data_IF_166104243430
#
_entry.id   IF_166104243430
#
_cell.length_a   1.000
_cell.length_b   1.000
_cell.length_c   1.000
_cell.angle_alpha   90.00
_cell.angle_beta   90.00
_cell.angle_gamma   90.00
#
_symmetry.space_group_name_H-M   'P 1'
#
loop_
_entity.id
_entity.type
_entity.pdbx_description
1 polymer ?
#
# COMPACT_ATOMS: atom_id res chain seq x y z
N UNK A 1 1.88 2.85 2.15
CA UNK A 1 2.06 4.19 2.21
C UNK A 1 2.77 4.67 3.44
N UNK A 2 2.03 4.17 4.65
CA UNK A 2 2.37 4.52 6.06
C UNK A 2 4.21 3.80 6.12
N UNK A 3 3.88 2.10 5.36
CA UNK A 3 5.19 1.88 5.54
C UNK A 3 6.22 2.41 4.94
N UNK A 4 6.29 2.99 3.76
CA UNK A 4 7.13 3.81 3.17
C UNK A 4 7.40 4.95 3.71
N UNK A 5 6.40 5.77 4.56
CA UNK A 5 6.57 6.96 5.50
C UNK A 5 7.37 6.39 6.09
N UNK A 6 7.07 5.71 7.32
CA UNK A 6 8.32 4.81 8.11
C UNK A 6 9.79 4.81 7.51
N UNK A 7 10.03 3.67 6.64
CA UNK A 7 11.15 3.99 5.90
C UNK A 7 12.05 5.36 5.73
N UNK A 8 11.33 6.51 4.45
CA UNK A 8 11.56 7.39 4.95
C UNK A 8 12.00 8.15 6.10
N UNK A 9 11.51 8.03 7.53
CA UNK A 9 11.82 8.67 8.61
C UNK A 9 12.65 7.89 8.91
N UNK A 10 12.81 6.33 9.32
CA UNK A 10 14.25 5.83 9.41
C UNK A 10 15.54 6.07 8.89
N UNK A 11 15.50 6.36 7.41
CA UNK A 11 16.23 6.90 6.61
C UNK A 11 16.80 8.30 7.16
N UNK A 12 15.97 9.22 7.28
CA UNK A 12 16.38 10.52 7.93
C UNK A 12 17.16 10.29 9.03
N UNK A 13 16.30 9.86 10.11
CA UNK A 13 17.27 9.01 11.20
C UNK A 13 18.68 8.52 11.22
N UNK A 14 18.69 7.43 10.70
CA UNK A 14 19.93 6.63 10.06
C UNK A 14 20.82 7.97 9.35
N UNK A 15 20.62 8.89 9.04
CA UNK A 15 21.50 10.21 7.86
C UNK A 15 22.21 11.19 9.59
N UNK A 16 21.09 11.13 10.87
CA UNK A 16 21.87 11.65 12.07
C UNK A 16 22.61 11.07 13.02
N UNK A 17 23.21 9.20 12.36
CA UNK A 17 23.29 8.64 12.81
C UNK A 17 23.38 7.82 13.96
N UNK A 18 21.99 7.92 14.02
CA UNK A 18 21.19 7.56 14.46
C UNK A 18 21.17 5.58 14.37
N UNK A 19 20.96 4.56 15.33
CA UNK A 19 21.33 3.50 14.74
C UNK A 19 19.92 2.64 15.16
N UNK A 20 19.21 1.77 14.31
CA UNK A 20 18.24 0.80 14.88
C UNK A 20 18.12 -0.25 15.68
N UNK A 21 17.35 -0.42 16.82
CA UNK A 21 17.07 -0.88 17.50
C UNK A 21 16.18 -1.59 17.83
N UNK A 22 15.90 -3.36 18.48
CA UNK A 22 14.63 -3.83 18.23
C UNK A 22 13.88 -4.04 19.96
N UNK A 23 14.70 -2.83 20.63
CA UNK A 23 14.21 -2.70 22.16
C UNK A 23 13.77 -1.01 22.26
N UNK A 24 12.88 -1.08 23.08
CA UNK A 24 12.48 0.79 23.28
C UNK A 24 13.56 0.66 24.55
N UNK A 25 13.55 -0.19 25.24
CA UNK A 25 14.67 0.02 26.77
C UNK A 25 16.04 0.45 26.29
N UNK A 26 16.31 0.17 25.02
CA UNK A 26 17.85 0.64 24.39
C UNK A 26 17.60 1.95 23.74
N UNK A 27 16.22 2.29 23.31
CA UNK A 27 15.95 3.31 22.11
C UNK A 27 16.33 4.72 22.79
N UNK A 28 16.68 5.78 22.20
CA UNK A 28 16.99 7.43 22.61
C UNK A 28 15.84 7.96 21.93
N UNK A 29 15.61 7.42 20.86
CA UNK A 29 13.90 7.79 20.01
C UNK A 29 13.36 7.17 19.57
N UNK A 30 12.00 7.08 19.71
CA UNK A 30 10.58 6.23 19.33
C UNK A 30 9.85 7.00 18.72
N UNK A 31 9.93 6.49 17.46
CA UNK A 31 8.41 7.04 16.22
C UNK A 31 7.63 5.98 15.91
N UNK A 32 6.31 6.37 16.38
CA UNK A 32 5.18 5.60 16.71
C UNK A 32 4.77 6.36 14.83
N UNK A 33 4.87 5.98 14.02
CA UNK A 33 4.03 6.06 12.74
C UNK A 33 3.01 5.21 12.35
N UNK A 34 1.57 6.08 12.71
CA UNK A 34 0.05 5.01 12.76
C UNK A 34 -0.47 5.34 11.78
N UNK A 35 -1.30 4.52 11.35
CA UNK A 35 -2.53 4.88 10.14
C UNK A 35 -3.69 4.83 10.39
N UNK A 36 -4.74 6.11 10.05
CA UNK A 36 -6.13 5.99 10.97
C UNK A 36 -6.84 5.44 10.06
N UNK A 37 -6.90 4.43 9.26
CA UNK A 37 -8.07 3.60 8.59
C UNK A 37 -8.89 2.40 9.22
N UNK A 38 -7.85 2.49 10.66
CA UNK A 38 -8.58 1.12 11.20
C UNK A 38 -8.47 1.30 12.65
N UNK A 39 -9.61 1.40 13.47
CA UNK A 39 -9.85 2.04 14.44
C UNK A 39 -9.12 0.93 15.41
N UNK A 40 -8.78 -0.42 15.38
CA UNK A 40 -7.82 -0.71 16.34
C UNK A 40 -6.32 -0.27 16.22
N UNK A 41 -6.22 0.61 15.04
CA UNK A 41 -4.15 1.11 14.79
C UNK A 41 -4.53 2.13 15.93
N UNK A 42 -5.69 3.43 16.28
CA UNK A 42 -6.19 3.77 17.00
C UNK A 42 -6.36 3.51 18.57
N UNK A 43 -6.30 2.89 19.30
CA UNK A 43 -6.92 1.70 20.40
C UNK A 43 -5.02 1.21 20.45
N UNK A 44 -4.03 0.58 19.20
CA UNK A 44 -2.98 0.11 19.50
C UNK A 44 -1.62 1.46 19.47
N UNK A 45 -2.11 2.35 19.17
CA UNK A 45 -1.17 3.54 19.67
C UNK A 45 -1.34 3.86 21.02
N UNK A 46 -2.97 4.52 21.44
CA UNK A 46 -2.32 4.71 22.88
C UNK A 46 -2.84 3.70 23.93
N UNK A 47 -2.30 2.57 23.50
CA UNK A 47 -2.02 1.75 24.06
C UNK A 47 -0.77 1.77 24.42
N UNK A 48 -0.16 1.52 22.95
CA UNK A 48 1.73 1.45 23.28
C UNK A 48 1.92 3.06 24.04
N UNK A 49 1.37 4.24 24.09
CA UNK A 49 2.04 5.26 24.52
C UNK A 49 1.67 5.37 26.04
N UNK A 50 0.51 4.24 26.52
CA UNK A 50 0.38 4.25 27.87
C UNK A 50 1.58 3.20 28.35
N UNK A 51 1.54 2.21 27.55
CA UNK A 51 3.51 1.76 28.43
C UNK A 51 4.36 2.29 28.18
N UNK A 52 5.11 3.16 27.03
CA UNK A 52 5.77 4.07 26.92
C UNK A 52 5.89 5.58 28.18
N UNK A 53 4.80 5.24 28.82
CA UNK A 53 4.83 6.90 29.81
C UNK A 53 5.60 5.84 31.03
N UNK A 54 6.07 5.02 31.51
CA UNK A 54 6.81 4.59 32.45
C UNK A 54 8.18 4.85 32.15
N UNK A 55 8.81 3.98 30.79
CA UNK A 55 10.00 4.31 30.36
C UNK A 55 10.24 5.59 30.05
N UNK A 56 9.96 6.63 29.60
CA UNK A 56 9.85 7.94 29.68
C UNK A 56 9.92 8.81 31.19
N UNK A 57 9.63 8.40 32.15
CA UNK A 57 9.59 8.80 33.63
C UNK A 57 11.07 8.19 34.21
N UNK A 58 11.28 7.19 34.08
CA UNK A 58 12.45 6.07 34.04
C UNK A 58 13.95 7.10 33.01
N UNK A 59 13.59 7.71 32.10
CA UNK A 59 14.32 8.01 31.45
C UNK A 59 14.27 9.22 30.43
N UNK A 60 14.19 10.23 30.97
CA UNK A 60 13.53 11.44 30.56
C UNK A 60 14.28 11.55 28.98
N UNK A 61 15.37 11.84 29.02
CA UNK A 61 16.05 11.89 27.34
C UNK A 61 15.75 11.40 26.28
N UNK A 62 14.57 10.07 26.79
CA UNK A 62 14.00 9.46 25.66
C UNK A 62 13.15 10.46 25.53
N UNK A 63 13.20 10.43 23.44
CA UNK A 63 12.40 11.04 22.83
C UNK A 63 11.36 10.41 22.28
N UNK A 64 9.71 10.79 21.97
CA UNK A 64 8.58 9.80 22.02
C UNK A 64 8.08 11.20 20.62
N UNK A 65 8.19 10.09 19.41
CA UNK A 65 7.03 10.91 18.70
C UNK A 65 6.22 9.84 17.97
N UNK A 66 5.29 10.89 17.58
CA UNK A 66 3.66 9.87 16.67
C UNK A 66 3.71 10.80 15.54
N UNK A 67 3.60 9.88 14.49
CA UNK A 67 3.72 10.36 12.83
C UNK A 67 2.57 9.95 12.22
N UNK A 68 2.41 9.92 11.06
CA UNK A 68 1.63 9.79 9.96
C UNK A 68 0.39 10.23 10.25
N UNK A 69 -0.84 9.35 9.43
CA UNK A 69 -2.21 9.73 9.44
C UNK A 69 -2.76 10.15 10.70
N UNK A 70 -2.68 9.48 11.68
CA UNK A 70 -3.69 9.40 13.04
C UNK A 70 -2.93 10.97 13.83
N UNK A 71 -1.60 11.12 13.69
CA UNK A 71 -1.23 12.71 13.91
C UNK A 71 -1.47 13.52 13.13
N UNK A 72 -2.05 13.53 11.92
CA UNK A 72 -3.06 14.54 11.06
C UNK A 72 -4.00 14.54 11.37
N UNK A 73 -5.04 13.76 11.97
CA UNK A 73 -6.02 13.55 12.42
C UNK A 73 -6.44 14.13 13.74
N UNK A 74 -5.42 13.98 14.76
CA UNK A 74 -5.92 13.57 16.04
C UNK A 74 -4.92 15.10 16.56
N UNK A 75 -3.99 15.42 15.92
CA UNK A 75 -2.66 16.87 16.38
C UNK A 75 -2.66 16.99 18.02
N UNK A 76 -3.12 18.01 18.52
CA UNK A 76 -2.76 18.35 19.89
C UNK A 76 -3.36 17.55 21.23
N UNK A 77 -4.29 16.71 20.26
CA UNK A 77 -5.16 15.91 21.28
C UNK A 77 -4.18 14.58 22.17
N UNK A 78 -3.13 14.43 20.91
CA UNK A 78 -2.35 13.21 21.42
C UNK A 78 -1.55 13.79 22.68
N UNK A 79 -0.87 14.52 22.61
CA UNK A 79 -0.06 15.61 23.72
C UNK A 79 -0.88 16.03 24.67
N UNK A 80 -2.37 16.11 24.57
CA UNK A 80 -3.60 16.25 25.91
C UNK A 80 -3.77 14.89 26.35
N UNK A 81 -3.99 13.51 25.83
CA UNK A 81 -3.98 12.29 25.94
C UNK A 81 -2.88 11.41 26.62
N UNK A 82 -1.75 12.19 25.84
CA UNK A 82 -0.37 11.53 26.41
C UNK A 82 0.62 12.50 26.47
N UNK A 83 0.88 13.03 27.47
CA UNK A 83 1.54 14.92 27.83
C UNK A 83 3.26 14.01 27.58
N UNK A 84 3.38 13.04 27.93
CA UNK A 84 5.15 12.58 27.54
C UNK A 84 5.58 12.29 25.99
N UNK A 85 4.60 12.35 25.30
CA UNK A 85 4.58 12.71 23.62
C UNK A 85 5.84 13.93 23.12
N UNK A 86 6.56 14.05 22.85
CA UNK A 86 7.92 15.45 22.49
C UNK A 86 7.07 15.69 21.33
N UNK A 87 6.69 15.09 20.35
CA UNK A 87 7.05 15.71 18.79
C UNK A 87 5.52 14.63 18.20
N UNK A 88 4.89 15.42 17.90
CA UNK A 88 3.54 14.97 17.00
C UNK A 88 3.77 15.81 15.55
N UNK A 89 3.65 14.88 14.48
CA UNK A 89 3.56 15.91 12.97
C UNK A 89 3.22 14.69 12.27
N UNK A 90 2.58 15.73 11.04
CA UNK A 90 1.47 15.20 10.35
C UNK A 90 2.48 14.31 9.06
N UNK A 91 1.53 13.83 7.94
CA UNK A 91 1.88 12.81 6.99
C UNK A 91 2.59 13.88 5.62
N UNK A 92 2.43 15.48 5.88
CA UNK A 92 3.45 16.55 4.77
C UNK A 92 4.43 16.63 5.62
N UNK A 93 4.54 16.32 6.80
CA UNK A 93 6.28 16.56 7.22
C UNK A 93 7.27 15.63 7.73
N UNK A 94 6.59 14.59 6.99
CA UNK A 94 8.03 13.37 7.03
C UNK A 94 9.76 14.13 6.84
N UNK A 95 9.64 14.92 5.95
CA UNK A 95 10.80 15.52 6.13
C UNK A 95 11.56 16.46 6.90
N UNK A 96 10.66 16.56 7.87
CA UNK A 96 11.08 17.30 9.22
C UNK A 96 11.24 16.75 10.17
N UNK A 97 11.19 15.39 10.23
CA UNK A 97 11.37 14.73 11.35
C UNK A 97 12.08 14.66 12.45
N UNK A 98 13.48 14.98 11.46
CA UNK A 98 15.11 15.19 13.01
C UNK A 98 14.82 16.73 13.31
N UNK A 99 14.91 17.51 12.34
CA UNK A 99 14.87 19.11 12.77
C UNK A 99 13.35 18.91 13.81
N UNK A 100 12.36 18.39 14.15
CA UNK A 100 11.30 18.75 15.15
C UNK A 100 11.84 17.88 16.15
N UNK A 101 12.70 17.22 16.10
CA UNK A 101 12.76 16.14 17.44
C UNK A 101 13.83 16.98 18.10
N UNK A 102 15.18 17.35 17.55
CA UNK A 102 15.86 18.76 17.92
C UNK A 102 15.34 19.78 18.37
N UNK A 103 14.42 20.21 17.99
CA UNK A 103 13.83 21.52 18.28
C UNK A 103 12.52 21.19 19.79
N UNK A 104 11.91 19.74 19.28
CA UNK A 104 11.82 19.81 21.12
C UNK A 104 12.50 19.39 22.40
N UNK A 105 13.62 18.93 21.79
CA UNK A 105 15.52 18.99 22.72
C UNK A 105 15.05 20.37 23.45
N UNK A 106 15.17 21.48 23.01
CA UNK A 106 15.50 23.19 22.85
C UNK A 106 14.01 23.29 23.64
N UNK A 107 13.18 23.39 23.09
CA UNK A 107 11.74 24.46 23.26
C UNK A 107 10.38 23.49 23.96
N UNK A 108 10.70 22.09 24.13
CA UNK A 108 9.76 21.28 24.75
C UNK A 108 9.00 20.92 23.48
N UNK A 109 7.85 20.07 24.19
CA UNK A 109 7.01 19.25 23.34
C UNK A 109 6.28 20.26 22.23
N UNK A 110 5.96 19.20 20.77
CA UNK A 110 5.69 20.33 19.54
C UNK A 110 4.92 19.41 19.02
N UNK A 111 3.73 20.40 18.24
CA UNK A 111 2.71 19.70 17.34
C UNK A 111 2.92 20.76 16.39
N UNK A 112 3.30 19.88 15.37
CA UNK A 112 3.15 20.63 13.74
C UNK A 112 2.45 19.42 12.83
N UNK A 113 1.73 20.61 11.82
CA UNK A 113 0.84 19.84 11.71
C UNK A 113 0.60 20.64 9.87
N UNK A 114 0.78 20.73 8.70
CA UNK A 114 0.81 20.84 7.33
C UNK A 114 -0.40 20.59 6.82
N UNK A 115 -1.44 21.17 6.26
CA UNK A 115 -2.84 20.68 6.08
C UNK A 115 -2.67 20.19 4.35
N UNK A 116 -1.61 20.97 3.81
CA UNK A 116 -1.65 20.36 2.23
C UNK A 116 0.12 20.83 1.99
N UNK A 117 0.63 19.81 1.18
CA UNK A 117 1.53 20.29 0.59
C UNK A 117 1.53 21.00 -1.00
N UNK A 118 2.48 21.82 -1.22
CA UNK A 118 1.96 22.62 -2.49
C UNK A 118 3.05 21.57 -3.21
N UNK A 119 3.71 20.87 -3.48
CA UNK A 119 4.76 19.98 -3.98
C UNK A 119 4.82 18.50 -3.41
N UNK A 120 5.26 17.38 -4.36
CA UNK A 120 5.77 16.02 -3.88
C UNK A 120 7.00 16.27 -2.73
N UNK A 121 7.37 15.46 -1.85
CA UNK A 121 8.58 15.78 -1.17
C UNK A 121 9.67 14.51 -2.04
N UNK A 122 9.87 14.79 -3.41
CA UNK A 122 10.69 13.77 -3.50
C UNK A 122 11.79 12.90 -2.94
N UNK A 123 12.94 13.75 -2.54
CA UNK A 123 14.29 13.56 -2.06
C UNK A 123 14.66 13.09 -1.09
N UNK A 124 13.74 12.22 -0.16
CA UNK A 124 13.73 11.65 1.07
C UNK A 124 15.09 10.49 1.48
N UNK A 125 15.60 10.23 1.85
CA UNK A 125 16.75 9.37 2.49
C UNK A 125 15.72 8.21 2.71
N UNK A 126 15.46 6.27 2.29
CA UNK A 126 14.85 5.57 2.98
C UNK A 126 15.76 4.72 2.98
N UNK A 127 15.59 3.99 4.26
CA UNK A 127 16.42 3.01 4.95
C UNK A 127 15.11 1.88 4.56
N UNK A 128 15.29 0.69 3.86
CA UNK A 128 14.04 -0.40 3.15
C UNK A 128 14.35 -1.65 4.29
N UNK A 129 13.69 -2.33 4.57
CA UNK A 129 13.44 -3.71 4.66
C UNK A 129 14.13 -4.57 4.42
N UNK A 130 13.43 -4.60 2.91
CA UNK A 130 13.82 -5.75 2.02
C UNK A 130 15.23 -5.30 1.00
N UNK A 131 16.03 -6.10 0.73
CA UNK A 131 16.91 -5.78 -0.05
C UNK A 131 16.24 -6.36 -1.72
N UNK A 132 15.56 -6.10 -1.75
CA UNK A 132 15.44 -6.99 -3.41
C UNK A 132 13.52 -6.25 -3.81
N UNK A 133 13.14 -5.69 -3.30
CA UNK A 133 12.15 -5.16 -3.17
C UNK A 133 11.73 -4.05 -2.77
N UNK A 134 11.26 -2.61 -3.31
CA UNK A 134 10.86 -1.17 -3.39
C UNK A 134 9.62 -0.88 -3.22
N UNK A 135 9.13 -0.11 -2.36
CA UNK A 135 7.99 0.91 -2.69
C UNK A 135 8.47 2.62 -2.76
N UNK A 136 7.92 2.63 -4.39
CA UNK A 136 7.77 3.64 -5.23
C UNK A 136 6.55 3.87 -4.90
N UNK A 137 6.59 5.80 -4.01
CA UNK A 137 5.26 6.69 -4.21
C UNK A 137 5.35 7.21 -5.14
N UNK A 138 4.09 7.14 -6.42
CA UNK A 138 3.85 8.11 -7.44
C UNK A 138 3.07 8.94 -7.09
N UNK A 139 2.06 9.34 -6.87
CA UNK A 139 1.60 10.26 -5.85
C UNK A 139 1.06 10.21 -4.31
N UNK A 140 0.63 11.45 -4.04
CA UNK A 140 0.14 11.65 -2.68
C UNK A 140 -1.50 12.29 -2.37
N UNK A 141 -2.40 11.77 -1.47
CA UNK A 141 -3.52 12.66 -1.48
C UNK A 141 -4.57 11.94 -2.71
N UNK A 142 -6.11 12.52 -2.19
CA UNK A 142 -6.74 11.75 -3.65
C UNK A 142 -8.00 12.48 -3.70
N UNK A 143 -8.68 12.96 -4.82
CA UNK A 143 -9.82 13.72 -5.11
C UNK A 143 -11.08 12.85 -5.08
N UNK A 144 -10.93 11.51 -4.78
CA UNK A 144 -12.61 11.23 -4.75
C UNK A 144 -12.92 11.64 -3.44
N UNK A 145 -14.49 11.54 -3.70
CA UNK A 145 -15.34 12.10 -2.48
C UNK A 145 -15.96 10.93 -2.13
N UNK A 146 -14.77 9.86 -1.47
CA UNK A 146 -15.93 8.57 -0.85
C UNK A 146 -16.05 8.86 0.63
N UNK A 147 -17.48 8.55 0.84
CA UNK A 147 -18.43 9.03 1.61
C UNK A 147 -18.29 8.53 3.19
N UNK A 148 -17.03 7.38 3.37
CA UNK A 148 -16.18 7.18 4.48
C UNK A 148 -14.96 7.29 4.50
N UNK A 149 -14.08 7.81 3.73
CA UNK A 149 -12.57 7.61 3.50
C UNK A 149 -12.38 9.21 4.15
N UNK A 150 -11.40 9.18 5.46
CA UNK A 150 -11.08 9.73 5.65
C UNK A 150 -9.56 10.17 4.52
N UNK A 151 -9.19 9.79 3.89
CA UNK A 151 -7.87 10.07 3.39
C UNK A 151 -7.63 11.35 2.75
N UNK A 152 -8.82 12.06 1.80
CA UNK A 152 -8.30 13.50 1.83
C UNK A 152 -7.99 14.76 3.20
N UNK A 153 -8.78 14.13 4.34
CA UNK A 153 -8.79 14.97 5.14
C UNK A 153 -7.14 15.07 5.44
N UNK A 154 -6.34 14.01 5.95
CA UNK A 154 -5.14 13.65 6.36
C UNK A 154 -4.28 13.39 5.38
N UNK A 155 -4.41 13.27 3.96
CA UNK A 155 -3.19 13.26 2.96
C UNK A 155 -3.68 14.39 1.77
N UNK A 156 -4.58 15.00 1.89
CA UNK A 156 -4.87 16.31 0.91
C UNK A 156 -5.17 16.00 -0.77
N UNK A 157 -5.38 16.62 -1.66
CA UNK A 157 -5.70 16.85 -2.78
C UNK A 157 -4.33 16.11 -3.20
N UNK A 158 -4.66 15.05 -4.32
CA UNK A 158 -4.11 14.29 -5.59
C UNK A 158 -2.67 15.47 -5.84
N UNK A 159 -1.80 14.60 -5.50
CA UNK A 159 -0.69 15.39 -5.86
C UNK A 159 0.49 14.56 -6.87
N UNK A 160 0.72 14.27 -8.17
CA UNK A 160 1.59 13.31 -8.72
C UNK A 160 2.92 13.90 -8.78
N UNK A 161 4.10 12.91 -9.15
CA UNK A 161 5.31 12.76 -8.99
C UNK A 161 5.61 13.20 -10.33
N UNK A 162 6.45 14.19 -10.76
CA UNK A 162 6.93 14.49 -11.88
C UNK A 162 7.26 12.72 -12.89
N UNK A 163 7.22 12.47 -14.04
CA UNK A 163 7.47 11.23 -14.70
C UNK A 163 8.81 10.92 -14.73
N UNK A 164 9.34 11.25 -15.10
CA UNK A 164 10.89 11.54 -15.19
C UNK A 164 11.91 10.81 -13.71
N UNK A 165 11.64 11.64 -12.72
CA UNK A 165 11.90 11.61 -11.26
C UNK A 165 11.63 9.75 -10.80
N UNK A 166 10.27 9.66 -11.49
CA UNK A 166 9.70 8.01 -10.96
C UNK A 166 11.01 7.19 -11.49
N UNK A 167 11.03 7.22 -13.18
CA UNK A 167 11.75 6.18 -13.90
C UNK A 167 13.33 6.46 -13.24
N UNK A 168 13.60 7.52 -13.11
CA UNK A 168 15.28 7.56 -12.71
C UNK A 168 15.42 6.88 -11.37
N UNK A 169 14.38 7.36 -10.32
CA UNK A 169 14.32 6.26 -9.14
C UNK A 169 14.06 5.06 -9.04
N UNK A 170 13.42 4.74 -10.15
CA UNK A 170 13.68 2.66 -10.87
C UNK A 170 14.82 2.15 -10.95
N UNK A 171 15.11 3.33 -12.10
CA UNK A 171 16.93 2.79 -12.63
C UNK A 171 17.80 2.92 -11.42
N UNK A 172 17.71 3.66 -10.75
CA UNK A 172 18.75 4.29 -9.04
C UNK A 172 18.45 2.90 -8.85
N UNK A 173 16.71 2.26 -8.24
CA UNK A 173 16.73 0.89 -7.86
C UNK A 173 17.52 -0.29 -8.27
N UNK A 174 17.04 -0.18 -9.19
CA UNK A 174 17.37 -1.47 -10.38
C UNK A 174 19.12 -1.73 -10.44
N UNK A 175 19.86 -0.89 -10.29
CA UNK A 175 21.23 -0.43 -10.30
C UNK A 175 21.72 -0.88 -8.87
N UNK A 176 20.77 -0.93 -8.07
CA UNK A 176 20.79 -1.06 -6.47
C UNK A 176 21.07 -2.45 -6.11
N UNK A 177 20.63 -3.15 -7.25
CA UNK A 177 20.17 -5.03 -6.93
C UNK A 177 18.48 -4.86 -6.57
N UNK A 178 17.61 -4.03 -6.44
CA UNK A 178 16.52 -4.56 -6.79
C UNK A 178 15.62 -5.13 -7.60
N UNK A 179 14.79 -5.56 -7.43
CA UNK A 179 14.26 -6.50 -8.68
C UNK A 179 12.94 -6.84 -8.87
N UNK A 180 12.35 -6.33 -7.91
CA UNK A 180 10.77 -5.79 -7.40
C UNK A 180 10.50 -4.50 -7.30
N UNK A 181 9.05 -3.96 -7.88
CA UNK A 181 8.77 -2.84 -7.56
C UNK A 181 7.11 -3.04 -6.99
N UNK A 182 6.92 -2.25 -6.29
CA UNK A 182 5.28 -1.63 -6.47
C UNK A 182 5.35 -0.45 -5.74
N UNK A 183 3.95 0.37 -7.05
CA UNK A 183 3.85 1.44 -6.94
C UNK A 183 2.78 1.56 -5.94
N UNK A 184 2.96 3.07 -5.18
CA UNK A 184 1.94 3.55 -4.30
C UNK A 184 1.27 4.56 -4.45
N UNK A 185 0.31 4.75 -4.45
CA UNK A 185 -0.59 6.02 -4.13
C UNK A 185 -2.14 5.65 -3.43
N UNK A 186 -3.08 6.72 -3.65
CA UNK A 186 -4.36 6.56 -2.89
C UNK A 186 -5.56 6.09 -3.80
N UNK A 187 -5.17 5.84 -5.27
CA UNK A 187 -5.81 6.18 -6.63
C UNK A 187 -4.60 6.00 -7.87
N UNK A 188 -4.20 4.82 -7.78
CA UNK A 188 -3.15 4.79 -8.67
C UNK A 188 -2.92 5.43 -10.30
N UNK A 189 -4.50 4.51 -10.65
CA UNK A 189 -4.66 4.89 -11.27
C UNK A 189 -5.45 6.29 -12.39
N UNK A 190 -5.20 7.33 -11.31
CA UNK A 190 -5.61 8.59 -11.34
C UNK A 190 -3.82 9.63 -12.01
N UNK A 191 -2.99 8.92 -11.76
CA UNK A 191 -1.76 9.14 -11.46
C UNK A 191 -1.07 10.25 -12.77
N UNK A 192 -0.71 11.29 -12.67
CA UNK A 192 -0.27 12.06 -13.64
C UNK A 192 -1.83 12.70 -14.50
N UNK A 193 -2.68 12.60 -14.20
CA UNK A 193 -4.08 13.31 -14.17
C UNK A 193 -3.98 15.02 -14.08
N UNK A 194 -3.31 15.02 -13.25
CA UNK A 194 -3.03 16.35 -12.57
C UNK A 194 -2.03 17.14 -13.21
N UNK A 195 -1.17 16.58 -13.36
CA UNK A 195 0.19 17.02 -13.98
C UNK A 195 -0.47 17.62 -15.70
N UNK A 196 -1.10 16.09 -16.03
CA UNK A 196 -1.79 16.63 -17.52
C UNK A 196 -2.73 17.51 -17.74
N UNK A 197 -3.62 18.24 -16.71
CA UNK A 197 -4.54 19.15 -16.33
C UNK A 197 -3.55 20.18 -16.53
N UNK A 198 -2.42 20.64 -15.62
CA UNK A 198 -1.84 21.97 -15.36
C UNK A 198 -0.74 22.48 -17.58
N UNK A 199 -0.86 21.39 -18.08
CA UNK A 199 -0.25 21.61 -19.45
C UNK A 199 -1.24 21.73 -19.99
N UNK A 200 -2.53 21.58 -19.56
CA UNK A 200 -4.08 22.07 -21.08
C UNK A 200 -3.86 23.62 -21.45
N UNK A 201 -3.80 23.64 -22.61
CA UNK A 201 -3.29 24.57 -23.42
C UNK A 201 -2.30 25.77 -22.95
N UNK A 202 -1.21 24.85 -22.90
CA UNK A 202 0.15 25.45 -23.05
C UNK A 202 0.85 25.25 -24.20
N UNK A 203 2.17 25.88 -24.44
CA UNK A 203 2.70 25.22 -25.44
C UNK A 203 3.41 24.13 -24.26
N UNK A 204 3.61 22.75 -25.24
CA UNK A 204 4.17 21.44 -25.29
C UNK A 204 5.89 21.63 -25.85
N UNK A 205 6.24 21.31 -25.08
CA UNK A 205 8.11 21.59 -24.91
C UNK A 205 8.36 20.13 -24.67
N UNK A 206 9.98 19.88 -25.31
CA UNK A 206 10.53 18.93 -25.37
C UNK A 206 10.38 18.77 -23.61
N UNK A 207 10.93 19.69 -22.82
CA UNK A 207 11.29 19.77 -21.56
C UNK A 207 9.66 18.84 -20.61
N UNK A 208 8.45 19.39 -21.31
CA UNK A 208 7.33 18.49 -21.04
C UNK A 208 7.32 17.18 -20.53
N UNK A 209 8.35 16.31 -21.62
CA UNK A 209 8.36 15.09 -20.82
C UNK A 209 9.38 14.58 -19.80
N UNK A 210 9.85 15.29 -19.00
CA UNK A 210 10.38 15.50 -18.13
C UNK A 210 9.29 15.22 -16.92
N UNK A 211 7.79 16.02 -17.06
CA UNK A 211 6.49 15.69 -16.26
C UNK A 211 5.96 14.97 -16.51
N UNK A 212 5.53 14.74 -17.65
CA UNK A 212 4.53 13.63 -18.75
C UNK A 212 4.46 12.65 -19.34
N UNK A 213 6.09 12.50 -19.79
CA UNK A 213 6.66 11.25 -20.35
C UNK A 213 6.47 11.77 -21.98
N UNK A 214 6.97 10.93 -22.87
CA UNK A 214 7.51 11.03 -23.87
C UNK A 214 6.14 10.73 -24.67
N UNK A 215 5.61 9.63 -23.93
CA UNK A 215 4.31 9.17 -24.61
C UNK A 215 2.92 10.30 -25.27
N UNK A 216 2.68 10.76 -23.39
CA UNK A 216 2.11 11.87 -24.11
C UNK A 216 2.11 13.30 -24.73
N UNK A 217 3.92 14.02 -24.48
CA UNK A 217 3.93 14.68 -25.61
C UNK A 217 4.50 14.47 -26.94
N UNK A 218 4.13 13.23 -27.30
CA UNK A 218 4.18 13.15 -29.02
C UNK A 218 2.84 12.65 -29.45
N UNK A 219 1.72 12.58 -28.12
CA UNK A 219 0.46 12.39 -28.24
C UNK A 219 -0.76 13.39 -28.47
N UNK A 220 -2.30 13.32 -28.48
CA UNK A 220 -2.81 14.09 -28.85
C UNK A 220 -3.04 15.37 -27.61
N UNK A 221 -2.14 15.49 -27.21
CA UNK A 221 -1.89 16.33 -25.33
C UNK A 221 -3.45 16.30 -24.92
N UNK A 222 -4.18 15.73 -24.78
CA UNK A 222 -5.67 15.60 -23.96
C UNK A 222 -5.30 15.35 -22.72
N UNK A 223 -6.10 16.15 -22.24
CA UNK A 223 -5.44 15.64 -20.38
C UNK A 223 -6.29 14.43 -20.18
N UNK A 224 -5.40 13.41 -19.30
CA UNK A 224 -5.81 12.37 -18.84
C UNK A 224 -4.64 11.37 -17.91
N UNK A 225 -5.27 10.27 -17.08
CA UNK A 225 -3.92 9.78 -16.34
C UNK A 225 -2.89 9.04 -17.21
N UNK A 226 -1.58 8.98 -16.62
CA UNK A 226 -0.49 8.61 -17.19
C UNK A 226 -0.34 7.05 -16.51
N UNK A 227 -0.89 6.39 -15.34
CA UNK A 227 -0.55 5.33 -14.98
C UNK A 227 -0.19 3.96 -15.89
N UNK A 228 -0.85 3.97 -16.82
CA UNK A 228 -0.39 2.76 -18.10
C UNK A 228 0.80 3.01 -18.79
N UNK A 229 1.26 4.25 -19.19
CA UNK A 229 2.32 4.87 -19.44
C UNK A 229 3.57 4.71 -18.69
N UNK A 230 3.12 5.02 -17.55
CA UNK A 230 4.51 5.00 -15.98
C UNK A 230 4.42 3.63 -16.02
N UNK A 231 3.23 2.59 -16.06
CA UNK A 231 3.58 1.35 -15.51
C UNK A 231 4.22 0.59 -16.27
N UNK A 232 4.44 0.84 -18.12
CA UNK A 232 5.06 0.08 -18.69
C UNK A 232 6.21 0.74 -18.44
N UNK A 233 6.68 1.96 -18.62
CA UNK A 233 8.29 2.50 -18.42
C UNK A 233 9.05 2.28 -17.32
N UNK A 234 8.47 1.91 -16.35
CA UNK A 234 9.03 1.05 -14.63
C UNK A 234 9.43 0.09 -15.21
N UNK A 235 8.34 -1.09 -15.43
CA UNK A 235 8.39 -2.54 -15.63
C UNK A 235 9.48 -2.71 -16.94
N UNK A 236 9.98 -1.73 -18.07
CA UNK A 236 11.14 -1.65 -19.04
C UNK A 236 12.13 -1.77 -18.51
N UNK A 237 12.80 -0.71 -17.05
CA UNK A 237 13.75 -0.65 -16.56
C UNK A 237 14.81 -2.15 -16.36
N UNK A 238 15.85 -1.84 -17.06
CA UNK A 238 16.72 -3.21 -17.15
C UNK A 238 16.93 -3.86 -15.55
N UNK A 239 16.79 -4.99 -15.50
CA UNK A 239 17.28 -5.23 -13.91
C UNK A 239 15.83 -5.19 -12.76
N UNK A 240 14.57 -4.56 -13.58
CA UNK A 240 13.11 -4.87 -12.74
C UNK A 240 12.81 -6.40 -13.56
N UNK A 241 12.45 -7.42 -12.51
CA UNK A 241 11.77 -8.38 -12.81
C UNK A 241 10.11 -8.21 -12.33
N UNK A 242 9.86 -7.37 -11.73
CA UNK A 242 8.56 -7.88 -10.85
C UNK A 242 8.46 -6.33 -10.77
N UNK A 243 6.45 -6.09 -11.35
CA UNK A 243 6.28 -4.73 -10.83
C UNK A 243 4.72 -4.60 -10.83
N UNK A 244 4.59 -4.58 -9.21
CA UNK A 244 3.39 -4.04 -8.72
C UNK A 244 2.54 -3.31 -8.69
N UNK A 245 1.08 -2.84 -8.15
CA UNK A 245 0.80 -1.95 -7.77
C UNK A 245 -0.46 -1.80 -6.60
N UNK A 246 -0.67 -0.76 -5.86
CA UNK A 246 -1.51 -0.91 -4.79
C UNK A 246 -2.99 -0.03 -5.30
N UNK A 247 -4.29 -0.01 -4.65
CA UNK A 247 -5.21 1.17 -4.80
C UNK A 247 -5.34 2.05 -5.57
N UNK A 248 -5.86 0.67 -6.77
CA UNK A 248 -6.20 1.28 -7.61
C UNK A 248 -7.51 1.27 -7.91
N UNK A 249 -8.86 2.69 -8.15
CA UNK A 249 -9.67 2.89 -8.23
C UNK A 249 -10.94 2.17 -9.40
N UNK A 250 -12.01 1.20 -8.91
CA UNK A 250 -12.18 0.56 -9.91
C UNK A 250 -13.17 1.82 -11.40
N UNK A 251 -13.28 3.03 -10.67
CA UNK A 251 -13.69 4.24 -11.65
C UNK A 251 -12.83 4.45 -13.05
N UNK A 252 -11.59 4.09 -12.72
CA UNK A 252 -10.43 4.76 -12.63
C UNK A 252 -9.68 4.04 -13.55
N UNK A 253 -9.88 2.62 -13.70
CA UNK A 253 -9.42 1.42 -14.23
C UNK A 253 -9.57 1.76 -15.73
N UNK A 254 -8.94 1.93 -16.22
CA UNK A 254 -8.88 1.80 -18.18
C UNK A 254 -8.14 0.92 -18.70
N UNK A 255 -8.83 0.72 -20.22
CA UNK A 255 -8.47 -0.51 -20.58
C UNK A 255 -6.83 -0.75 -21.31
N UNK A 256 -6.06 0.31 -21.03
CA UNK A 256 -4.86 0.73 -21.01
C UNK A 256 -4.03 0.28 -20.05
N UNK A 257 -4.34 0.28 -18.88
CA UNK A 257 -4.07 -0.70 -17.75
C UNK A 257 -3.84 -2.06 -17.89
N UNK A 258 -4.87 -2.34 -18.54
CA UNK A 258 -5.22 -4.03 -18.49
C UNK A 258 -4.00 -4.50 -19.81
N UNK A 259 -3.97 -3.23 -20.97
CA UNK A 259 -2.93 -4.02 -22.17
C UNK A 259 -1.74 -3.94 -21.88
N UNK A 260 -1.20 -3.24 -20.96
CA UNK A 260 0.07 -3.37 -20.19
C UNK A 260 0.37 -4.08 -19.18
N UNK A 261 -0.72 -4.77 -18.86
CA UNK A 261 -0.05 -5.90 -17.42
C UNK A 261 -0.56 -7.09 -18.45
N UNK A 262 -1.29 -7.20 -19.56
CA UNK A 262 -0.99 -8.58 -20.73
C UNK A 262 0.11 -8.36 -21.43
N UNK A 263 0.73 -7.41 -21.78
CA UNK A 263 1.86 -7.45 -22.87
C UNK A 263 3.03 -7.52 -22.29
N UNK A 264 3.22 -6.48 -21.11
CA UNK A 264 4.56 -6.61 -20.30
C UNK A 264 4.57 -7.37 -19.14
N UNK A 265 5.47 -8.14 -19.46
CA UNK A 265 5.94 -9.69 -18.92
C UNK A 265 6.45 -9.35 -17.30
N UNK A 266 6.81 -8.18 -17.22
CA UNK A 266 7.57 -7.77 -16.07
C UNK A 266 6.47 -7.09 -14.60
N UNK A 267 5.17 -6.90 -15.20
CA UNK A 267 3.92 -6.86 -14.34
C UNK A 267 3.48 -7.83 -14.30
N UNK A 268 3.03 -7.86 -13.10
CA UNK A 268 2.60 -9.32 -12.09
C UNK A 268 0.99 -9.46 -12.75
N UNK A 269 0.71 -10.76 -12.94
CA UNK A 269 -0.71 -10.91 -13.29
C UNK A 269 -1.49 -11.09 -12.10
N UNK A 270 -1.34 -9.90 -11.12
CA UNK A 270 -2.16 -9.35 -9.85
C UNK A 270 -3.02 -8.54 -9.58
N UNK A 271 -3.98 -8.30 -9.71
CA UNK A 271 -4.91 -6.48 -9.35
C UNK A 271 -5.94 -6.45 -8.56
N UNK A 272 -5.61 -5.64 -7.37
CA UNK A 272 -5.96 -5.52 -6.15
C UNK A 272 -7.40 -4.57 -6.81
N UNK A 273 -9.18 -4.69 -6.76
CA UNK A 273 -9.39 -3.74 -7.17
C UNK A 273 -10.57 -3.59 -6.10
N UNK A 274 -10.71 -2.46 -4.97
CA UNK A 274 -11.69 -2.74 -4.19
C UNK A 274 -13.13 -2.38 -4.62
N UNK A 275 -13.77 -3.41 -4.87
CA UNK A 275 -15.81 -3.61 -4.60
C UNK A 275 -16.07 -2.85 -3.78
N UNK A 276 -15.80 -2.51 -2.27
CA UNK A 276 -16.49 -2.52 -1.34
C UNK A 276 -18.42 -2.96 -0.96
N UNK A 277 -18.91 -2.34 -2.32
CA UNK A 277 -19.96 -3.32 -1.96
C UNK A 277 -20.37 -4.04 -3.29
N UNK A 278 -21.70 -4.74 -3.31
CA UNK A 278 -22.16 -5.33 -4.41
C UNK A 278 -23.58 -5.12 -4.99
N UNK A 279 -23.96 -4.17 -3.91
CA UNK A 279 -25.11 -3.39 -4.15
C UNK A 279 -24.93 -1.31 -4.89
N UNK A 280 -25.32 -1.60 -5.77
CA UNK A 280 -25.96 0.02 -6.41
C UNK A 280 -26.01 1.09 -5.49
N UNK A 281 -26.95 0.83 -4.27
CA UNK A 281 -27.70 1.51 -3.49
C UNK A 281 -26.34 2.10 -2.85
N UNK A 282 -26.04 1.06 -1.82
CA UNK A 282 -24.89 1.58 -1.18
C UNK A 282 -23.61 1.68 -1.71
N UNK A 283 -23.07 1.52 -3.01
CA UNK A 283 -21.81 2.09 -3.89
C UNK A 283 -22.05 3.71 -4.24
N UNK A 284 -23.52 3.66 -4.49
CA UNK A 284 -24.11 5.33 -4.70
C UNK A 284 -23.53 5.83 -3.37
N UNK A 285 -24.04 5.34 -2.16
CA UNK A 285 -24.12 6.76 -0.79
C UNK A 285 -23.10 6.49 -0.15
N UNK A 286 -21.67 5.32 -0.68
CA UNK A 286 -20.53 5.65 -0.54
C UNK A 286 -19.20 6.32 -1.79
N UNK A 287 -20.39 6.84 -2.46
CA UNK A 287 -19.71 8.11 -3.79
C UNK A 287 -18.61 7.32 -4.63
N UNK A 288 -18.98 5.55 -4.92
CA UNK A 288 -17.78 5.27 -5.45
C UNK A 288 -17.98 5.25 -7.08
N UNK A 289 -19.14 6.26 -7.65
CA UNK A 289 -18.85 6.30 -9.12
C UNK A 289 -18.87 5.55 -10.27
N UNK A 290 -19.24 4.04 -9.38
CA UNK A 290 -19.49 2.81 -10.82
C UNK A 290 -20.69 1.81 -10.09
N UNK A 291 -20.82 1.02 -10.71
CA UNK A 291 -22.28 -0.20 -10.36
C UNK A 291 -22.06 -0.97 -10.15
N UNK A 292 -22.18 -2.18 -9.81
CA UNK A 292 -21.47 -3.89 -9.27
C UNK A 292 -21.37 -4.37 -10.79
N UNK A 293 -22.49 -4.02 -11.71
CA UNK A 293 -22.44 -4.79 -13.27
C UNK A 293 -21.23 -4.19 -13.93
N UNK A 294 -20.76 -2.47 -14.03
CA UNK A 294 -19.58 -2.21 -14.26
C UNK A 294 -18.40 -2.84 -13.82
N UNK A 295 -18.33 -2.85 -12.19
CA UNK A 295 -17.41 -4.07 -11.67
C UNK A 295 -17.29 -5.24 -12.58
N UNK A 296 -18.22 -5.84 -12.47
CA UNK A 296 -18.11 -7.08 -12.80
C UNK A 296 -17.75 -7.25 -14.58
N UNK A 297 -18.16 -6.37 -15.39
CA UNK A 297 -17.79 -6.02 -16.59
C UNK A 297 -16.47 -6.32 -16.70
N UNK A 298 -15.61 -4.71 -16.08
CA UNK A 298 -14.40 -4.69 -15.90
C UNK A 298 -13.35 -6.07 -15.55
N UNK A 299 -14.14 -7.06 -15.01
CA UNK A 299 -13.26 -7.75 -14.24
C UNK A 299 -13.25 -8.65 -15.29
N UNK A 300 -14.19 -9.27 -15.99
CA UNK A 300 -14.52 -9.76 -17.39
C UNK A 300 -13.39 -9.25 -18.59
N UNK A 301 -13.42 -8.17 -18.45
CA UNK A 301 -12.29 -8.14 -19.95
C UNK A 301 -10.82 -8.09 -19.28
N UNK A 302 -11.10 -7.79 -17.98
CA UNK A 302 -9.61 -8.29 -17.55
C UNK A 302 -9.14 -9.60 -17.64
N UNK A 303 -9.71 -10.63 -17.05
CA UNK A 303 -9.79 -11.99 -17.11
C UNK A 303 -9.86 -12.42 -18.87
N UNK A 304 -10.54 -11.80 -19.69
CA UNK A 304 -10.69 -12.20 -21.27
C UNK A 304 -8.80 -12.05 -21.40
N UNK A 305 -7.94 -10.93 -21.37
CA UNK A 305 -7.10 -10.55 -21.55
C UNK A 305 -5.96 -11.63 -20.96
N UNK A 306 -6.09 -11.75 -19.14
CA UNK A 306 -5.35 -12.23 -18.92
C UNK A 306 -5.38 -13.67 -18.01
N UNK A 307 -5.67 -14.59 -18.92
CA UNK A 307 -6.77 -15.48 -18.01
C UNK A 307 -6.16 -16.49 -16.80
N UNK A 308 -4.87 -15.64 -16.53
CA UNK A 308 -4.67 -16.59 -15.15
C UNK A 308 -4.48 -15.37 -14.01
N UNK A 309 -5.38 -13.95 -14.21
CA UNK A 309 -5.29 -13.07 -13.22
C UNK A 309 -5.78 -13.03 -12.41
N UNK A 310 -4.85 -13.05 -10.66
CA UNK A 310 -5.21 -13.22 -9.40
C UNK A 310 -5.80 -12.06 -9.40
N UNK A 311 -7.01 -11.72 -8.46
CA UNK A 311 -7.90 -10.94 -8.49
C UNK A 311 -8.24 -10.59 -6.74
N UNK A 312 -7.74 -9.74 -5.92
CA UNK A 312 -8.14 -9.32 -4.61
C UNK A 312 -9.12 -7.76 -4.59
N UNK A 313 -10.17 -7.97 -3.58
CA UNK A 313 -10.53 -7.05 -3.01
C UNK A 313 -10.56 -5.90 -1.70
N UNK A 314 -11.42 -5.39 -1.56
CA UNK A 314 -11.66 -4.83 0.13
C UNK A 314 -13.12 -4.82 -0.26
N UNK A 315 -14.10 -5.01 1.20
CA UNK A 315 -15.60 -5.41 1.29
C UNK A 315 -15.41 -4.93 2.29
N UNK A 316 -16.62 -3.75 2.26
CA UNK A 316 -16.96 -3.37 3.46
C UNK A 316 -18.49 -3.85 4.07
N UNK A 317 -18.85 -4.15 5.35
CA UNK A 317 -20.04 -4.91 5.69
C UNK A 317 -20.58 -4.30 6.28
N UNK A 318 -22.41 -3.16 6.43
CA UNK A 318 -22.84 -2.76 7.56
C UNK A 318 -22.35 -1.56 7.35
N UNK A 319 -22.00 -0.79 6.01
CA UNK A 319 -22.28 0.41 5.85
C UNK A 319 -23.67 1.41 6.26
N UNK A 320 -24.01 2.59 6.51
CA UNK A 320 -25.03 2.86 6.99
C UNK A 320 -26.27 2.97 6.01
N UNK A 321 -27.21 2.66 6.56
CA UNK A 321 -28.19 2.36 5.65
C UNK A 321 -28.44 1.14 4.85
N UNK A 322 -27.53 0.10 4.76
CA UNK A 322 -27.33 -1.17 3.91
C UNK A 322 -27.86 -2.05 4.73
N UNK A 323 -29.18 -2.65 3.74
CA UNK A 323 -30.00 -3.75 3.97
C UNK A 323 -29.60 -4.78 3.57
N UNK A 324 -30.58 -6.17 4.21
CA UNK A 324 -30.31 -7.25 4.25
C UNK A 324 -30.04 -7.60 2.46
N UNK A 325 -31.22 -6.84 1.53
CA UNK A 325 -31.25 -7.17 0.62
C UNK A 325 -29.82 -6.67 -0.13
N UNK A 326 -29.35 -5.71 0.08
CA UNK A 326 -28.31 -5.09 -0.50
C UNK A 326 -27.06 -6.03 0.15
N UNK A 327 -27.05 -6.41 0.89
CA UNK A 327 -25.75 -7.39 1.61
C UNK A 327 -26.06 -8.98 0.99
N UNK A 328 -27.06 -9.76 0.58
CA UNK A 328 -27.56 -10.39 -0.53
C UNK A 328 -26.63 -10.50 -2.02
N UNK A 329 -26.86 -8.81 -2.23
CA UNK A 329 -26.23 -8.48 -3.60
C UNK A 329 -24.57 -8.53 -3.72
N UNK A 330 -24.21 -8.38 -2.49
CA UNK A 330 -22.88 -8.21 -2.20
C UNK A 330 -22.17 -9.38 -2.31
N UNK A 331 -23.03 -10.60 -1.82
CA UNK A 331 -22.55 -12.03 -1.70
C UNK A 331 -22.31 -12.50 -3.00
N UNK A 332 -23.86 -12.45 -3.64
CA UNK A 332 -24.01 -12.81 -5.13
C UNK A 332 -22.52 -12.17 -6.44
N UNK A 333 -22.47 -11.21 -5.89
CA UNK A 333 -21.45 -10.13 -7.03
C UNK A 333 -19.55 -11.38 -6.13
N UNK A 334 -19.78 -11.52 -4.68
CA UNK A 334 -18.47 -11.92 -4.60
C UNK A 334 -18.36 -13.44 -5.14
N UNK A 335 -19.28 -14.44 -4.91
CA UNK A 335 -19.75 -15.96 -5.73
C UNK A 335 -19.48 -15.45 -7.28
N UNK A 336 -19.73 -14.89 -7.68
CA UNK A 336 -19.84 -14.66 -9.38
C UNK A 336 -18.17 -14.24 -9.68
N UNK A 337 -18.05 -13.00 -9.03
CA UNK A 337 -16.42 -12.78 -9.27
C UNK A 337 -14.90 -13.57 -8.82
N UNK A 338 -15.63 -14.61 -7.53
CA UNK A 338 -14.58 -15.61 -7.12
C UNK A 338 -13.51 -14.84 -7.41
N UNK A 339 -13.03 -13.99 -6.25
CA UNK A 339 -12.24 -13.56 -5.38
C UNK A 339 -11.03 -14.87 -4.36
N UNK A 340 -9.59 -13.68 -5.32
CA UNK A 340 -8.65 -15.31 -4.80
C UNK A 340 -8.08 -14.37 -3.32
N UNK A 341 -8.56 -13.45 -3.40
CA UNK A 341 -8.44 -13.05 -1.61
C UNK A 341 -9.25 -11.61 -1.41
N UNK A 342 -9.68 -11.26 -0.31
CA UNK A 342 -10.08 -10.32 -0.18
C UNK A 342 -10.30 -9.74 1.44
N UNK A 343 -9.90 -8.56 1.59
CA UNK A 343 -9.62 -8.07 3.04
C UNK A 343 -11.26 -7.39 3.14
N UNK A 344 -11.49 -7.68 4.25
CA UNK A 344 -13.17 -7.53 4.82
C UNK A 344 -13.05 -7.08 5.94
N UNK A 345 -14.13 -5.68 5.70
CA UNK A 345 -14.02 -4.79 6.97
C UNK A 345 -16.09 -5.08 7.57
N UNK A 346 -15.96 -4.89 8.55
CA UNK A 346 -17.21 -4.29 9.23
C UNK A 346 -17.06 -2.37 9.27
N UNK A 347 -17.94 -1.20 8.77
CA UNK A 347 -17.89 -0.39 9.14
C UNK A 347 -17.98 0.13 10.36
N UNK A 348 -16.80 1.09 10.02
CA UNK A 348 -16.27 1.90 11.20
C UNK A 348 -16.10 3.11 10.94
N UNK A 349 -17.10 4.24 11.89
CA UNK A 349 -17.03 5.72 11.65
C UNK A 349 -16.09 6.29 11.65
N UNK A 350 -16.19 7.10 10.93
CA UNK A 350 -14.64 7.97 10.97
C UNK A 350 -14.53 9.67 11.54
N UNK A 351 -14.95 10.19 12.61
CA UNK A 351 -15.15 11.46 12.80
C UNK A 351 -14.46 12.61 11.55
N UNK A 352 -15.51 13.04 10.85
CA UNK A 352 -14.90 14.13 9.93
C UNK A 352 -15.14 13.61 8.62
N UNK A 353 -15.84 12.46 8.45
CA UNK A 353 -16.25 11.98 7.71
C UNK A 353 -17.69 11.52 7.06
N UNK A 354 -18.37 11.72 5.93
CA UNK A 354 -19.65 12.11 5.63
C UNK A 354 -21.07 10.79 6.08
N UNK A 355 -20.32 9.66 5.58
CA UNK A 355 -20.94 8.16 6.50
C UNK A 355 -21.06 8.44 7.94
N UNK A 356 -19.85 9.03 9.00
CA UNK A 356 -19.76 8.79 9.87
C UNK A 356 -20.90 10.12 10.95
N UNK A 357 -21.45 11.00 9.88
CA UNK A 357 -22.82 11.87 10.08
C UNK A 357 -24.24 10.70 10.39
N UNK A 358 -24.35 9.69 9.26
CA UNK A 358 -25.55 8.83 9.34
C UNK A 358 -25.81 7.66 10.26
N UNK A 359 -25.75 8.68 11.83
CA UNK A 359 -25.60 7.35 12.92
C UNK A 359 -27.23 6.85 12.89
N UNK A 360 -28.05 7.38 12.55
CA UNK A 360 -29.48 6.71 12.90
C UNK A 360 -29.49 5.53 11.98
N UNK A 361 -28.62 5.27 11.18
CA UNK A 361 -29.08 4.37 9.69
C UNK A 361 -27.91 3.40 10.10
N UNK A 362 -26.92 3.35 11.07
CA UNK A 362 -25.94 2.17 11.13
C UNK A 362 -26.81 1.07 11.80
N UNK A 363 -25.70 0.11 10.84
CA UNK A 363 -26.08 -1.51 11.27
C UNK A 363 -25.57 -2.02 12.35
N UNK A 364 -26.75 -2.46 13.13
CA UNK A 364 -26.45 -3.12 14.51
C UNK A 364 -25.40 -3.83 14.05
N UNK A 365 -24.19 -3.97 15.47
CA UNK A 365 -23.15 -4.57 15.92
C UNK A 365 -23.00 -6.08 15.49
N UNK A 366 -24.61 -6.53 16.29
CA UNK A 366 -25.14 -8.10 15.92
C UNK A 366 -25.34 -8.39 14.44
N UNK A 367 -25.93 -7.87 13.55
CA UNK A 367 -26.13 -8.00 11.70
C UNK A 367 -24.86 -7.89 11.81
N UNK A 368 -23.72 -6.90 11.48
CA UNK A 368 -22.53 -6.82 11.03
C UNK A 368 -21.52 -8.22 10.99
N UNK A 369 -21.63 -8.18 12.05
CA UNK A 369 -21.40 -9.44 12.84
C UNK A 369 -21.40 -10.80 11.89
N UNK A 370 -22.88 -11.09 11.90
CA UNK A 370 -23.24 -11.96 10.95
C UNK A 370 -23.28 -12.16 9.50
N UNK A 371 -23.29 -10.78 8.82
CA UNK A 371 -22.75 -10.51 7.62
C UNK A 371 -21.27 -10.84 6.84
N UNK A 372 -20.33 -10.18 8.45
CA UNK A 372 -19.23 -10.53 7.93
C UNK A 372 -18.56 -12.27 7.64
N UNK A 373 -19.88 -12.49 8.80
CA UNK A 373 -19.05 -14.30 8.69
C UNK A 373 -19.86 -14.79 7.65
N UNK A 374 -21.20 -14.51 7.22
CA UNK A 374 -21.17 -15.14 5.91
C UNK A 374 -20.57 -15.07 4.68
N UNK A 375 -20.06 -13.52 4.30
CA UNK A 375 -19.08 -13.36 3.72
C UNK A 375 -17.46 -13.28 3.39
N UNK A 376 -16.75 -14.02 4.53
CA UNK A 376 -16.28 -14.92 4.65
C UNK A 376 -16.09 -15.92 4.81
N UNK A 377 -17.12 -17.04 4.71
CA UNK A 377 -17.12 -18.19 4.09
C UNK A 377 -17.50 -18.14 2.53
N UNK A 378 -17.97 -17.01 1.61
CA UNK A 378 -18.14 -17.41 0.79
C UNK A 378 -16.36 -16.85 0.09
N UNK A 379 -15.79 -16.21 0.59
CA UNK A 379 -14.39 -15.58 0.34
C UNK A 379 -13.30 -16.84 0.39
N UNK A 380 -13.53 -17.51 1.72
CA UNK A 380 -12.63 -18.49 1.94
C UNK A 380 -12.93 -18.93 0.64
N UNK A 381 -14.20 -20.20 0.90
CA UNK A 381 -14.30 -21.38 -0.24
C UNK A 381 -13.68 -20.62 -1.87
N UNK A 382 -14.16 -19.26 -2.61
CA UNK A 382 -12.94 -19.10 -3.66
C UNK A 382 -11.88 -18.83 -3.79
N UNK A 383 -11.34 -18.35 -2.46
CA UNK A 383 -9.51 -18.31 -2.42
C UNK A 383 -9.29 -20.03 -2.40
N UNK A 384 -9.81 -20.78 -1.64
CA UNK A 384 -9.17 -22.40 -1.61
C UNK A 384 -9.34 -22.73 -2.81
N UNK A 385 -10.28 -22.51 -3.64
CA UNK A 385 -10.70 -23.16 -4.80
C UNK A 385 -9.64 -22.49 -5.69
N UNK A 386 -9.44 -21.61 -5.57
CA UNK A 386 -8.33 -20.96 -6.72
C UNK A 386 -7.12 -20.88 -6.22
N UNK A 387 -6.65 -21.63 -5.15
CA UNK A 387 -5.47 -22.36 -4.75
C UNK A 387 -5.91 -23.99 -5.35
N UNK A 388 -6.40 -24.07 -4.85
CA UNK A 388 -6.79 -26.05 -6.00
C UNK A 388 -6.24 -26.35 -7.12
N UNK A 389 -6.68 -24.89 -7.87
CA UNK A 389 -6.21 -24.71 -9.33
C UNK A 389 -5.05 -24.82 -9.69
N UNK A 390 -4.09 -24.28 -8.63
CA UNK A 390 -2.26 -24.40 -8.41
C UNK A 390 -1.46 -25.75 -7.93
N UNK A 391 -2.85 -26.66 -7.42
CA UNK A 391 -2.07 -27.88 -7.50
C UNK A 391 -1.30 -29.03 -8.31
N UNK A 392 -0.46 -29.24 -8.57
CA UNK A 392 0.89 -29.63 -9.69
C UNK A 392 1.36 -28.40 -10.53
N UNK A 393 0.99 -27.57 -10.48
CA UNK A 393 1.67 -26.19 -11.14
C UNK A 393 2.82 -25.61 -10.70
N UNK A 394 3.84 -25.40 -11.24
CA UNK A 394 5.00 -24.73 -11.64
C UNK A 394 4.92 -23.07 -10.99
N UNK A 395 5.14 -22.67 -10.48
CA UNK A 395 5.53 -21.63 -9.68
C UNK A 395 6.64 -20.42 -9.31
N UNK A 396 6.80 -19.53 -10.29
CA UNK A 396 7.93 -18.63 -10.00
C UNK A 396 7.56 -17.66 -8.65
N UNK A 397 8.64 -18.18 -7.40
CA UNK A 397 8.55 -17.43 -6.40
C UNK A 397 9.67 -16.48 -6.20
N UNK A 398 9.28 -15.14 -5.58
CA UNK A 398 10.54 -14.83 -4.84
C UNK A 398 10.52 -14.89 -3.74
N UNK A 399 11.67 -14.95 -2.66
CA UNK A 399 12.19 -15.50 -1.83
C UNK A 399 11.75 -14.95 -0.62
N UNK A 400 11.12 -14.81 0.18
CA UNK A 400 11.28 -13.33 1.40
C UNK A 400 11.64 -13.92 2.61
N UNK A 401 11.94 -15.70 3.00
CA UNK A 401 12.90 -15.68 3.77
C UNK A 401 12.52 -16.61 4.93
N UNK A 402 12.47 -16.97 5.79
CA UNK A 402 12.27 -18.09 6.87
C UNK A 402 10.40 -17.94 7.12
N UNK A 403 9.81 -19.22 7.15
CA UNK A 403 8.33 -18.93 7.54
C UNK A 403 8.40 -18.93 9.15
N UNK A 404 7.38 -17.57 9.38
CA UNK A 404 7.54 -17.21 10.54
C UNK A 404 6.59 -18.18 11.41
N UNK A 405 6.17 -19.66 11.09
CA UNK A 405 5.63 -20.41 11.54
C UNK A 405 6.62 -21.47 12.11
N UNK A 406 7.55 -22.06 11.03
CA UNK A 406 8.18 -23.02 10.99
C UNK A 406 9.72 -22.61 10.27
N UNK A 407 10.47 -22.62 10.81
CA UNK A 407 11.88 -22.11 10.43
C UNK A 407 12.48 -23.22 9.48
N UNK A 408 12.10 -24.60 9.39
CA UNK A 408 12.40 -25.23 8.13
C UNK A 408 12.20 -24.72 6.97
N UNK A 409 10.79 -24.22 7.09
CA UNK A 409 10.43 -23.94 5.94
C UNK A 409 10.42 -22.08 5.39
N UNK A 410 10.42 -22.34 4.34
CA UNK A 410 10.70 -20.62 3.29
C UNK A 410 9.58 -20.19 2.73
N UNK A 411 9.50 -19.26 2.85
CA UNK A 411 8.30 -18.58 2.70
C UNK A 411 8.68 -17.90 1.01
N UNK A 412 7.90 -17.99 0.12
CA UNK A 412 8.09 -17.17 -1.46
C UNK A 412 6.67 -16.51 -1.94
N UNK A 413 6.90 -15.41 -2.94
CA UNK A 413 5.77 -14.67 -3.21
C UNK A 413 5.65 -15.07 -4.74
N UNK A 414 4.45 -15.97 -5.22
CA UNK A 414 4.23 -15.90 -6.40
C UNK A 414 3.99 -14.83 -7.70
N UNK A 415 4.00 -14.72 -8.32
CA UNK A 415 3.54 -13.50 -9.57
C UNK A 415 2.25 -12.82 -9.18
N UNK A 416 1.37 -13.82 -9.17
CA UNK A 416 -0.23 -13.72 -8.20
C UNK A 416 -0.22 -13.52 -6.96
N UNK A 417 0.63 -12.80 -6.12
CA UNK A 417 0.70 -12.51 -4.64
C UNK A 417 0.69 -13.68 -4.04
N UNK A 418 0.36 -15.23 -4.53
CA UNK A 418 0.01 -16.20 -3.43
C UNK A 418 1.57 -16.54 -2.58
N UNK A 419 1.19 -17.13 -1.03
CA UNK A 419 2.19 -16.73 -0.33
C UNK A 419 2.32 -18.88 -0.95
N UNK A 420 3.60 -19.10 -0.82
CA UNK A 420 4.00 -20.77 -1.14
C UNK A 420 5.41 -20.96 -0.14
N UNK A 421 4.52 -21.69 0.95
CA UNK A 421 5.94 -22.52 1.53
C UNK A 421 6.46 -23.95 1.25
N UNK A 422 7.20 -23.88 1.33
CA UNK A 422 8.55 -25.00 1.32
C UNK A 422 9.81 -25.06 1.64
N UNK A 423 10.05 -26.48 1.42
CA UNK A 423 11.49 -26.72 2.47
C UNK A 423 12.59 -26.38 1.74
N UNK A 424 13.61 -26.00 2.01
CA UNK A 424 14.92 -25.46 1.65
C UNK A 424 15.80 -26.02 2.54
N UNK A 425 16.21 -26.93 1.31
CA UNK A 425 17.42 -27.60 1.70
C UNK A 425 18.81 -27.24 1.62
N UNK A 426 18.88 -25.87 1.11
CA UNK A 426 19.75 -25.29 1.21
C UNK A 426 19.54 -24.22 1.48
N UNK A 427 20.96 -22.87 2.23
CA UNK A 427 20.30 -21.52 2.46
C UNK A 427 20.26 -20.37 1.26
N UNK A 428 18.81 -20.70 0.98
CA UNK A 428 18.18 -19.51 -0.05
C UNK A 428 18.17 -17.79 0.97
N UNK A 429 18.47 -17.12 0.75
CA UNK A 429 18.63 -16.01 1.17
C UNK A 429 17.27 -15.11 0.49
N UNK A 430 17.01 -14.47 0.91
CA UNK A 430 15.88 -13.32 0.32
C UNK A 430 16.13 -12.71 -0.97
N UNK A 431 15.20 -12.83 -1.41
CA UNK A 431 15.27 -11.43 -2.79
C UNK A 431 15.88 -12.60 -3.88
N UNK A 432 16.22 -13.94 -3.61
CA UNK A 432 16.32 -15.28 -4.59
C UNK A 432 15.18 -16.03 -4.97
N UNK A 433 15.12 -15.82 -6.38
CA UNK A 433 14.34 -16.43 -7.12
C UNK A 433 14.13 -17.81 -7.87
N UNK A 434 13.14 -18.80 -7.43
CA UNK A 434 13.02 -19.83 -7.20
C UNK A 434 11.96 -20.80 -7.85
N UNK A 435 11.65 -21.98 -8.72
CA UNK A 435 10.56 -22.45 -9.31
C UNK A 435 9.94 -23.70 -8.10
N UNK A 436 8.77 -23.78 -7.63
CA UNK A 436 8.46 -24.36 -6.91
C UNK A 436 7.17 -25.28 -7.34
N UNK A 437 7.16 -26.61 -7.12
CA UNK A 437 5.82 -27.32 -7.58
C UNK A 437 5.04 -27.15 -6.58
N UNK A 438 3.39 -26.86 -6.70
CA UNK A 438 2.55 -26.77 -5.54
C UNK A 438 1.97 -28.62 -5.30
N UNK A 439 2.63 -28.89 -4.37
CA UNK A 439 1.67 -29.83 -3.66
C UNK A 439 0.11 -30.22 -2.70
N UNK A 440 0.29 -28.72 -2.22
CA UNK A 440 -0.68 -28.36 -1.21
C UNK A 440 -1.75 -27.21 -1.54
N UNK A 441 -2.68 -27.27 -1.05
CA UNK A 441 -3.48 -25.81 -1.06
C UNK A 441 -4.20 -25.64 0.47
N UNK A 442 -4.07 -24.68 0.64
CA UNK A 442 -4.68 -23.93 1.81
C UNK A 442 -5.52 -22.94 1.43
N UNK A 443 -6.23 -22.18 2.67
CA UNK A 443 -6.94 -20.92 2.29
C UNK A 443 -6.24 -19.98 1.68
N UNK A 444 -5.25 -19.53 2.66
CA UNK A 444 -4.59 -18.31 2.42
C UNK A 444 -2.76 -18.67 2.25
N UNK A 445 -2.93 -20.03 1.82
CA UNK A 445 -1.64 -19.84 1.49
C UNK A 445 -1.18 -21.47 0.50
N UNK A 446 -0.02 -21.96 -0.03
CA UNK A 446 0.39 -22.65 -0.56
C UNK A 446 1.07 -23.21 -0.40
N UNK A 447 1.50 -24.62 -0.11
CA UNK A 447 2.74 -25.85 -0.06
C UNK A 447 3.51 -25.82 -1.05
N UNK A 448 4.66 -26.43 -1.60
CA UNK A 448 5.56 -26.89 -2.66
C UNK A 448 6.61 -27.51 -2.07
N UNK A 449 6.87 -27.93 -3.36
CA UNK A 449 8.77 -28.36 -3.62
C UNK A 449 9.33 -27.76 -4.10
N UNK A 450 10.69 -27.19 -3.52
CA UNK A 450 11.68 -26.74 -4.68
C UNK A 450 12.04 -27.62 -5.88
N UNK A 451 11.67 -27.29 -6.86
CA UNK A 451 12.48 -27.81 -8.12
C UNK A 451 13.80 -27.05 -8.37
N UNK A 452 13.65 -26.22 -8.51
CA UNK A 452 15.46 -24.95 -8.77
C UNK A 452 15.03 -23.34 -8.37
N UNK A 453 16.21 -23.33 -7.87
CA UNK A 453 16.60 -21.58 -7.96
C UNK A 453 17.68 -21.13 -8.81
N UNK A 454 16.32 -20.49 -9.80
CA UNK A 454 16.77 -19.50 -10.90
C UNK A 454 17.22 -18.39 -10.98
N UNK A 455 17.38 -17.80 -9.93
CA UNK A 455 18.29 -16.46 -9.80
C UNK A 455 18.55 -16.10 -8.32
N UNK A 456 19.91 -16.28 -7.64
CA UNK A 456 20.97 -16.15 -6.41
C UNK A 456 20.37 -14.44 -6.41
N UNK A 457 19.97 -14.23 -4.91
CA UNK A 457 20.08 -12.69 -4.58
C UNK A 457 22.02 -11.93 -4.83
N UNK A 458 21.47 -10.99 -5.10
CA UNK A 458 23.00 -10.09 -5.53
C UNK A 458 22.92 -9.80 -3.94
N UNK A 459 24.73 -10.31 -3.61
CA UNK A 459 25.62 -9.61 -2.84
C UNK A 459 25.20 -8.42 -2.91
N UNK A 460 24.92 -7.56 -1.49
CA UNK A 460 25.92 -5.93 -1.17
C UNK A 460 26.71 -6.34 -0.12
N UNK A 461 27.66 -6.03 -1.00
CA UNK A 461 29.12 -5.87 0.16
C UNK A 461 29.17 -4.27 0.37
N UNK A 462 29.11 -4.11 1.49
CA UNK A 462 28.98 -2.80 1.87
C UNK A 462 30.69 -2.94 2.04
N UNK A 463 31.70 -2.31 1.16
CA UNK A 463 32.96 -2.13 0.97
C UNK A 463 33.18 -1.01 2.43
N UNK A 464 33.35 -1.75 3.65
CA UNK A 464 33.27 -0.14 4.48
C UNK A 464 34.59 0.46 3.84
N UNK A 465 34.79 1.92 3.89
CA UNK A 465 35.00 3.42 3.61
C UNK A 465 35.95 3.79 4.51
N UNK A 466 37.21 2.96 4.69
CA UNK A 466 38.25 3.96 6.50
C UNK A 466 38.19 5.27 6.25
N UNK A 467 37.55 6.05 6.51
CA UNK A 467 37.66 7.14 6.55
C UNK A 467 39.01 7.75 7.34
N UNK A 468 40.21 8.21 5.93
CA UNK A 468 41.68 8.53 6.37
C UNK A 468 41.59 9.48 7.18
#
# INVERSE_FOLDING_TARGET
MNEHDSERIAGLLEMEGLEETESFDDADVIVLNTCCIRENADNKLYGQLGNLKKLKEERPDLQIAVAGCLAQKDRDHIQERAPHVDVVFGTHNVGRATGLLDQARISGPITEIVEESESFPSALPVKRDANHAAWVTIQIGCDNSCAFCIVPSVRGREISRPYRELVNEVEQLAMEGITEITLLGQNVNSYGRDLTLKLRGTEVSAESSQLVGEAWVRGPHTPRPLFSDLLRSVAEVSGIRRVRYTSPHPKDLRPETIDVMAQVPEVCEHLHLPLQSGSDEVLSAMHRGYTADRYVEKVAAARQQIPDLALSTDIIVGFPGETDFDFERTLEVAAEVKFDSAYTFVYSPRPGTEAAKLAEQFVPAKNSAERMERLRQVIERTSLKGNESRIDQEEEVIVEGPSKRDSDMLTGRTRHNRLVHFPARETIRPGSYAQVRVTEARTFNLVGELLEVTAFAKHRTRIPVESS
#
